data_IF_640882546800
#
_entry.id   IF_640882546800
#
_cell.length_a   1.000
_cell.length_b   1.000
_cell.length_c   1.000
_cell.angle_alpha   90.00
_cell.angle_beta   90.00
_cell.angle_gamma   90.00
#
_symmetry.space_group_name_H-M   'P 1'
#
loop_
_entity.id
_entity.type
_entity.pdbx_description
1 polymer ?
#
# COMPACT_ATOMS: atom_id res chain seq x y z
N UNK A 1 10.53 -37.44 11.53
CA UNK A 1 11.12 -36.72 11.44
C UNK A 1 11.65 -36.25 9.79
N UNK A 2 10.38 -35.66 9.10
CA UNK A 2 10.91 -35.07 7.66
C UNK A 2 11.15 -33.90 7.41
N UNK A 3 12.76 -34.16 6.76
CA UNK A 3 13.15 -32.73 6.33
C UNK A 3 11.75 -31.83 5.25
N UNK A 4 11.41 -30.59 6.37
CA UNK A 4 10.82 -29.91 5.49
C UNK A 4 12.20 -28.58 5.20
N UNK A 5 13.31 -29.13 4.12
CA UNK A 5 13.80 -27.57 3.80
C UNK A 5 13.38 -27.75 2.56
N UNK A 6 12.31 -27.08 2.34
CA UNK A 6 12.02 -25.64 1.38
C UNK A 6 11.80 -24.21 1.94
N UNK A 7 13.09 -23.79 2.38
CA UNK A 7 13.22 -22.40 2.02
C UNK A 7 12.44 -22.03 0.96
N UNK A 8 11.17 -21.67 1.29
CA UNK A 8 10.09 -21.32 -0.07
C UNK A 8 11.03 -19.60 -0.66
N UNK A 9 11.35 -19.67 -1.73
CA UNK A 9 11.32 -18.83 -2.55
C UNK A 9 11.28 -17.20 -1.98
N UNK A 10 12.06 -16.89 -1.56
CA UNK A 10 11.73 -15.23 -0.79
C UNK A 10 11.37 -14.22 -1.56
N UNK A 11 9.92 -13.98 -2.12
CA UNK A 11 10.12 -12.82 -3.00
C UNK A 11 10.26 -11.29 -2.58
N UNK A 12 11.38 -10.79 -2.62
CA UNK A 12 11.37 -9.25 -2.24
C UNK A 12 10.72 -8.26 -2.86
N UNK A 13 9.76 -8.38 -4.13
CA UNK A 13 9.30 -7.48 -4.72
C UNK A 13 7.88 -7.04 -4.15
N UNK A 14 7.00 -7.76 -3.30
CA UNK A 14 5.96 -6.89 -2.21
C UNK A 14 6.10 -5.62 -1.20
N UNK A 15 7.68 -6.84 -0.12
CA UNK A 15 7.61 -6.23 0.47
C UNK A 15 8.79 -4.60 -0.11
N UNK A 16 9.53 -4.93 -1.01
CA UNK A 16 9.93 -3.27 -1.80
C UNK A 16 8.99 -2.42 -1.84
N UNK A 17 7.94 -3.16 -2.83
CA UNK A 17 6.88 -1.63 -3.15
C UNK A 17 5.95 -1.51 -1.73
N UNK A 18 6.47 -2.26 -0.78
CA UNK A 18 5.22 -1.67 0.67
C UNK A 18 6.36 -1.04 1.33
N UNK A 19 7.67 -1.10 1.30
CA UNK A 19 8.59 -0.27 2.13
C UNK A 19 8.51 1.32 0.71
N UNK A 20 8.80 1.23 -0.26
CA UNK A 20 8.63 2.09 -1.13
C UNK A 20 7.71 2.82 -1.18
N UNK A 21 5.98 2.78 -1.11
CA UNK A 21 5.36 3.23 -1.34
C UNK A 21 5.00 4.37 0.36
N UNK A 22 5.81 3.56 1.38
CA UNK A 22 6.08 4.53 2.61
C UNK A 22 7.07 5.51 2.59
N UNK A 23 7.32 5.87 1.52
CA UNK A 23 8.63 6.88 1.50
C UNK A 23 8.62 7.79 0.39
N UNK A 24 7.59 8.93 0.89
CA UNK A 24 7.14 10.19 -0.37
C UNK A 24 8.25 10.94 -0.57
N UNK A 25 9.36 10.60 -0.40
CA UNK A 25 11.16 10.64 -1.22
C UNK A 25 11.28 10.33 -2.30
N UNK A 26 10.91 9.08 -2.50
CA UNK A 26 10.98 7.92 -3.39
C UNK A 26 10.04 8.45 -4.68
N UNK A 27 8.98 8.72 -4.44
CA UNK A 27 7.26 8.96 -5.24
C UNK A 27 8.59 9.56 -6.53
N UNK A 28 9.19 10.52 -6.65
CA UNK A 28 9.68 11.34 -7.55
C UNK A 28 10.40 10.54 -8.48
N UNK A 29 11.32 9.53 -8.26
CA UNK A 29 11.89 8.47 -8.66
C UNK A 29 11.01 7.11 -9.36
N UNK A 30 10.53 6.69 -8.89
CA UNK A 30 9.14 6.10 -9.01
C UNK A 30 8.19 6.67 -9.79
N UNK A 31 7.92 7.89 -9.94
CA UNK A 31 7.24 8.52 -11.03
C UNK A 31 8.00 8.86 -12.27
N UNK A 32 9.35 9.27 -12.38
CA UNK A 32 10.44 9.13 -13.10
C UNK A 32 10.46 8.20 -14.19
N UNK A 33 10.23 6.79 -13.57
CA UNK A 33 10.74 5.33 -14.67
C UNK A 33 9.21 5.30 -14.87
N UNK A 34 8.42 5.45 -14.21
CA UNK A 34 7.05 4.58 -14.57
C UNK A 34 6.78 5.70 -15.81
N UNK A 35 6.71 6.87 -15.37
CA UNK A 35 6.31 7.78 -17.02
C UNK A 35 6.96 7.45 -17.80
N UNK A 36 8.35 6.67 -18.37
CA UNK A 36 9.26 6.24 -19.29
C UNK A 36 7.99 5.07 -20.11
N UNK A 37 7.13 4.37 -19.49
CA UNK A 37 6.50 3.83 -20.59
C UNK A 37 4.85 3.14 -19.73
N UNK A 38 4.62 4.41 -19.23
CA UNK A 38 3.37 3.80 -18.66
C UNK A 38 2.35 3.02 -18.83
N UNK A 39 1.94 2.85 -20.16
CA UNK A 39 1.03 1.94 -20.81
C UNK A 39 1.28 0.71 -20.41
N UNK A 40 2.98 -0.05 -20.72
CA UNK A 40 3.25 -1.24 -20.87
C UNK A 40 2.96 -1.58 -19.20
N UNK A 41 3.98 -0.68 -18.40
CA UNK A 41 4.10 -0.73 -16.76
C UNK A 41 2.84 -1.03 -16.50
N UNK A 42 1.75 0.06 -16.79
CA UNK A 42 0.29 -0.38 -16.21
C UNK A 42 -0.05 -2.19 -16.67
N UNK A 43 -0.03 -2.56 -17.60
CA UNK A 43 -0.14 -3.80 -17.97
C UNK A 43 0.57 -4.84 -17.41
N UNK A 44 1.95 -4.57 -17.27
CA UNK A 44 2.90 -5.39 -16.55
C UNK A 44 2.37 -5.46 -15.05
N UNK A 45 1.99 -4.55 -14.49
CA UNK A 45 1.91 -4.40 -12.76
C UNK A 45 0.49 -5.33 -13.30
N UNK A 46 -0.89 -4.80 -13.83
CA UNK A 46 -2.15 -6.01 -13.83
C UNK A 46 -2.23 -7.58 -14.11
N UNK A 47 -0.86 -8.08 -14.59
CA UNK A 47 -0.22 -9.14 -15.00
C UNK A 47 -0.07 -9.86 -13.58
N UNK A 48 0.92 -9.02 -12.44
CA UNK A 48 1.30 -9.36 -11.42
C UNK A 48 0.55 -9.74 -10.46
N UNK A 49 0.84 -11.40 -9.91
CA UNK A 49 0.07 -11.30 -8.79
C UNK A 49 -0.06 -10.54 -7.13
N UNK A 50 1.16 -9.62 -7.42
CA UNK A 50 0.87 -8.60 -6.08
C UNK A 50 0.55 -7.03 -6.91
N UNK A 51 -0.41 -7.01 -7.81
CA UNK A 51 -0.66 -5.49 -8.38
C UNK A 51 -1.72 -5.01 -6.97
N UNK A 52 -3.23 -6.36 -7.28
CA UNK A 52 -3.88 -4.98 -6.03
C UNK A 52 -4.00 -6.47 -4.84
N UNK A 53 -2.77 -7.09 -4.73
CA UNK A 53 -2.60 -7.81 -3.59
C UNK A 53 -2.86 -6.78 -1.59
N UNK A 54 -3.42 -7.69 -1.09
CA UNK A 54 -4.26 -6.68 0.48
C UNK A 54 -2.93 -6.61 0.78
N UNK A 55 -2.02 -6.90 1.00
CA UNK A 55 -0.81 -6.68 1.66
C UNK A 55 -0.67 -4.97 1.01
N UNK A 56 -0.51 -4.65 -0.05
CA UNK A 56 0.14 -3.62 -0.54
C UNK A 56 -1.23 -2.58 -0.48
N UNK A 57 -2.91 -2.76 -0.38
CA UNK A 57 -3.63 -2.05 -0.34
C UNK A 57 -4.23 -1.25 0.73
N UNK A 58 -3.47 -1.58 2.01
CA UNK A 58 -3.40 -1.29 3.66
C UNK A 58 -3.20 0.20 3.54
N UNK A 59 -2.73 0.95 2.72
CA UNK A 59 -2.02 2.18 2.84
C UNK A 59 -3.16 3.08 2.83
N UNK A 60 -2.80 4.46 2.88
CA UNK A 60 -3.76 5.68 2.00
C UNK A 60 -3.59 5.74 0.28
N UNK A 61 -4.24 5.97 0.03
CA UNK A 61 -4.37 6.08 -1.60
C UNK A 61 -2.96 6.47 -2.33
N UNK A 62 -2.60 7.60 -2.13
CA UNK A 62 -0.68 7.26 -2.18
C UNK A 62 -0.14 6.12 -2.50
N UNK A 63 0.09 5.61 -0.91
CA UNK A 63 0.92 3.99 -0.75
C UNK A 63 0.13 3.49 -1.65
N UNK A 64 -1.19 2.56 -1.81
CA UNK A 64 -1.47 1.77 -2.93
C UNK A 64 -0.73 2.39 -4.36
N UNK A 65 -1.35 3.56 -4.76
CA UNK A 65 -0.51 3.95 -5.82
C UNK A 65 0.70 3.53 -6.19
N UNK A 66 1.65 4.28 -5.04
CA UNK A 66 3.19 3.71 -5.25
C UNK A 66 3.48 2.61 -5.26
N UNK A 67 2.49 1.68 -4.41
CA UNK A 67 3.06 0.13 -4.04
C UNK A 67 2.81 -0.46 -5.35
N UNK A 68 1.63 -0.08 -5.97
CA UNK A 68 1.27 -1.04 -7.63
C UNK A 68 2.12 -0.38 -8.75
N UNK A 69 2.92 1.02 -8.65
CA UNK A 69 3.80 1.60 -9.47
C UNK A 69 5.08 0.75 -9.21
N UNK A 70 5.34 0.57 -8.30
CA UNK A 70 6.37 -0.58 -7.87
C UNK A 70 6.48 -1.33 -8.25
N UNK A 71 5.22 -1.95 -8.05
CA UNK A 71 5.48 -3.85 -8.44
C UNK A 71 5.45 -3.65 -10.34
N UNK A 72 4.32 -2.24 -10.93
CA UNK A 72 4.22 -2.58 -12.52
C UNK A 72 5.68 -2.48 -13.12
N UNK A 73 6.75 -1.54 -12.88
CA UNK A 73 8.16 -0.98 -12.85
C UNK A 73 9.46 -2.29 -12.81
N UNK A 74 9.22 -3.07 -11.87
CA UNK A 74 9.89 -4.29 -11.58
C UNK A 74 9.26 -5.84 -12.20
N UNK A 75 7.90 -5.63 -12.57
CA UNK A 75 7.88 -6.37 -13.13
C UNK A 75 7.80 -6.40 -14.71
N UNK A 76 8.16 -5.62 -15.22
CA UNK A 76 8.76 -5.35 -16.75
C UNK A 76 10.24 -6.29 -16.85
N UNK A 77 9.51 -7.39 -18.60
CA UNK A 77 10.32 -8.32 -18.23
C UNK A 77 11.82 -8.10 -18.83
N UNK A 78 12.04 -6.70 -19.25
CA UNK A 78 12.97 -6.49 -19.99
C UNK A 78 14.01 -5.78 -19.26
N UNK A 79 12.96 -4.60 -18.40
CA UNK A 79 13.84 -3.85 -17.99
C UNK A 79 13.92 -3.40 -16.37
N UNK A 80 13.02 -4.51 -15.58
CA UNK A 80 12.15 -4.85 -14.54
C UNK A 80 13.67 -4.73 -13.18
N UNK A 81 15.13 -5.45 -13.94
CA UNK A 81 16.04 -5.66 -13.00
C UNK A 81 16.92 -3.88 -13.08
N UNK A 82 16.85 -3.50 -14.12
CA UNK A 82 17.40 -2.21 -13.86
C UNK A 82 16.54 -1.47 -13.61
N UNK A 83 15.64 -0.92 -13.18
CA UNK A 83 14.30 -0.45 -12.60
C UNK A 83 14.46 -0.28 -11.32
N UNK A 84 15.04 -1.89 -10.95
CA UNK A 84 14.79 -2.28 -9.28
C UNK A 84 16.26 -1.81 -9.03
N UNK A 85 17.25 -2.14 -10.13
CA UNK A 85 18.49 -1.31 -9.26
C UNK A 85 18.79 0.48 -9.35
N UNK A 86 18.09 0.95 -9.99
CA UNK A 86 18.34 2.69 -9.40
C UNK A 86 17.02 2.70 -8.20
N UNK A 87 16.10 1.97 -7.94
CA UNK A 87 15.31 1.74 -6.65
C UNK A 87 16.23 1.87 -5.53
N UNK A 88 16.83 0.40 -5.61
CA UNK A 88 17.94 0.41 -4.33
C UNK A 88 18.93 1.12 -4.32
N UNK A 89 19.45 2.25 -5.56
CA UNK A 89 20.24 3.31 -5.77
C UNK A 89 19.65 4.48 -4.47
N UNK A 90 18.87 4.63 -4.75
CA UNK A 90 17.69 5.75 -3.82
C UNK A 90 17.64 5.23 -2.37
N UNK A 91 17.63 3.92 -2.23
CA UNK A 91 17.10 3.47 -0.99
C UNK A 91 18.69 3.12 -0.15
N UNK A 92 19.90 3.17 -1.04
CA UNK A 92 20.89 3.57 -0.29
C UNK A 92 21.37 4.85 0.88
N UNK A 93 20.88 5.84 0.06
CA UNK A 93 20.95 6.93 0.68
C UNK A 93 19.37 7.08 2.21
N UNK A 94 18.57 6.77 2.04
CA UNK A 94 17.58 6.30 2.98
C UNK A 94 17.77 5.62 4.26
N UNK A 95 18.86 4.26 3.84
CA UNK A 95 19.27 3.50 4.56
C UNK A 95 20.95 3.14 4.82
N UNK A 96 21.60 3.86 5.14
CA UNK A 96 22.90 3.74 4.67
C UNK A 96 23.77 3.27 5.72
N UNK A 97 23.11 2.70 6.78
CA UNK A 97 23.40 1.91 7.70
C UNK A 97 23.60 0.27 7.66
N UNK A 98 22.34 -0.09 6.90
CA UNK A 98 22.09 -1.42 6.19
C UNK A 98 22.79 -1.72 5.27
N UNK A 99 23.40 -0.53 4.38
CA UNK A 99 24.54 -0.56 3.01
C UNK A 99 25.46 -0.74 3.80
N UNK A 100 26.68 0.03 4.41
CA UNK A 100 27.88 -0.20 5.06
C UNK A 100 27.85 -1.06 5.68
N UNK A 101 26.98 -1.76 6.30
CA UNK A 101 27.11 -3.30 6.74
C UNK A 101 27.06 -4.20 5.56
N UNK A 102 26.76 -4.04 4.95
CA UNK A 102 26.57 -5.28 3.87
C UNK A 102 27.86 -4.74 2.71
N UNK A 103 28.25 -3.43 2.60
CA UNK A 103 29.13 -3.24 1.78
C UNK A 103 30.51 -2.98 2.29
N UNK A 104 30.49 -2.74 3.20
CA UNK A 104 31.97 -1.92 4.31
C UNK A 104 32.75 -2.65 5.08
N UNK A 105 31.35 -3.42 6.05
CA UNK A 105 31.35 -4.34 7.28
C UNK A 105 31.70 -5.82 6.88
N UNK A 106 30.74 -6.18 5.56
CA UNK A 106 30.52 -7.31 4.90
C UNK A 106 29.77 -8.42 6.26
N UNK A 107 29.16 -7.98 7.33
CA UNK A 107 28.16 -8.73 7.97
C UNK A 107 27.19 -9.71 6.89
N UNK A 108 27.49 -10.80 7.08
CA UNK A 108 26.97 -11.80 6.89
C UNK A 108 25.48 -12.39 7.65
N UNK A 109 25.34 -12.32 8.74
CA UNK A 109 24.54 -13.11 9.40
C UNK A 109 23.42 -11.92 9.61
N UNK A 110 22.39 -12.10 9.69
CA UNK A 110 21.62 -11.10 9.78
C UNK A 110 21.13 -10.80 11.76
N UNK A 111 21.35 -12.00 12.45
CA UNK A 111 21.42 -11.76 13.84
C UNK A 111 22.72 -11.05 13.97
N UNK A 112 23.35 -11.26 13.33
CA UNK A 112 24.86 -10.02 13.94
C UNK A 112 24.56 -8.35 13.82
N UNK A 113 24.18 -8.35 12.25
CA UNK A 113 23.13 -6.75 11.96
C UNK A 113 22.68 -6.55 12.93
N UNK A 114 21.40 -7.39 13.26
CA UNK A 114 19.97 -6.89 13.91
C UNK A 114 20.75 -6.35 14.93
N UNK A 115 22.06 -7.02 15.91
CA UNK A 115 22.42 -6.69 17.33
C UNK A 115 23.32 -5.35 17.35
N UNK A 116 24.05 -5.11 16.00
CA UNK A 116 24.33 -4.30 16.04
C UNK A 116 23.61 -2.65 15.25
N UNK A 117 22.62 -2.97 14.72
CA UNK A 117 21.72 -1.80 14.74
C UNK A 117 20.86 -1.32 16.05
N UNK A 118 20.69 -2.76 17.01
CA UNK A 118 20.29 -2.11 18.34
C UNK A 118 21.14 -1.04 19.07
N UNK A 119 22.84 -1.86 19.06
CA UNK A 119 24.01 -0.86 19.79
C UNK A 119 23.73 0.50 18.88
N UNK A 120 23.62 0.66 17.76
CA UNK A 120 23.72 1.41 17.56
C UNK A 120 22.59 2.98 17.10
N UNK A 121 21.09 2.02 17.63
CA UNK A 121 19.92 3.02 17.66
C UNK A 121 19.77 3.05 18.77
N UNK A 122 20.28 2.77 19.80
CA UNK A 122 20.07 3.17 21.25
C UNK A 122 18.48 3.00 21.78
N UNK A 123 18.17 1.42 21.78
CA UNK A 123 17.01 1.36 22.34
C UNK A 123 16.21 1.98 23.04
N UNK A 124 15.59 2.91 23.00
CA UNK A 124 14.76 3.77 23.27
C UNK A 124 13.20 4.11 22.12
N UNK A 125 13.46 4.44 20.88
CA UNK A 125 12.51 4.75 20.45
C UNK A 125 12.46 4.60 19.02
N UNK A 126 13.09 3.49 18.26
CA UNK A 126 12.78 3.05 16.90
C UNK A 126 11.29 2.45 16.72
N UNK A 127 10.65 2.49 15.89
CA UNK A 127 9.15 1.88 15.92
C UNK A 127 9.56 1.00 15.32
N UNK A 128 8.67 -0.46 15.24
CA UNK A 128 8.41 -1.92 15.00
C UNK A 128 9.07 -1.94 13.40
N UNK A 129 8.32 -0.97 12.91
CA UNK A 129 8.54 -0.83 11.06
C UNK A 129 10.19 -0.86 11.03
N UNK A 130 10.65 0.51 11.76
CA UNK A 130 11.87 1.08 11.30
C UNK A 130 12.85 -0.28 11.31
N UNK A 131 12.68 -0.81 12.31
CA UNK A 131 13.82 -2.59 12.56
C UNK A 131 13.26 -3.47 11.43
N UNK A 132 12.28 -3.93 11.15
CA UNK A 132 11.87 -4.60 9.99
C UNK A 132 12.57 -3.84 8.68
N UNK A 133 12.53 -2.79 8.35
CA UNK A 133 12.77 -2.08 7.37
C UNK A 133 14.13 -1.80 7.03
N UNK A 134 15.01 -1.77 8.00
CA UNK A 134 16.48 -1.75 8.32
C UNK A 134 17.17 -3.86 8.09
N UNK A 135 16.20 -4.47 8.44
CA UNK A 135 16.44 -5.82 8.54
C UNK A 135 16.18 -6.09 6.78
N UNK A 136 15.01 -5.74 6.19
CA UNK A 136 14.58 -6.14 5.01
C UNK A 136 15.45 -5.57 3.76
N UNK A 137 16.28 -4.17 4.02
CA UNK A 137 17.12 -3.71 3.35
C UNK A 137 18.88 -4.06 3.46
N UNK A 138 19.46 -4.56 4.69
CA UNK A 138 20.16 -5.48 4.69
C UNK A 138 20.43 -6.75 3.77
N UNK A 139 19.05 -7.05 4.05
CA UNK A 139 18.71 -8.52 2.69
C UNK A 139 18.93 -8.10 1.06
N UNK A 140 18.14 -6.75 1.10
CA UNK A 140 18.25 -6.56 -0.46
C UNK A 140 19.79 -6.07 -0.71
N UNK A 141 19.97 -5.42 0.40
CA UNK A 141 21.77 -4.88 0.02
C UNK A 141 22.50 -6.22 -0.26
N UNK A 142 22.47 -7.08 0.47
CA UNK A 142 23.26 -8.48 0.30
C UNK A 142 23.14 -8.65 -1.56
N UNK A 143 21.93 -8.89 -1.96
CA UNK A 143 21.26 -9.89 -2.78
C UNK A 143 22.32 -8.77 -3.94
N UNK A 144 21.94 -7.66 -4.33
CA UNK A 144 22.11 -6.18 -5.15
C UNK A 144 23.80 -6.19 -5.06
N UNK A 145 24.29 -6.40 -4.01
CA UNK A 145 26.38 -6.26 -3.61
C UNK A 145 26.27 -7.94 -3.97
N UNK A 146 25.69 -8.53 -4.72
CA UNK A 146 26.41 -10.58 -4.61
C UNK A 146 27.20 -10.74 -3.09
N UNK A 147 26.57 -10.06 -1.91
CA UNK A 147 27.38 -10.61 -0.86
C UNK A 147 26.49 -12.09 -0.68
N UNK A 148 27.29 -12.86 -0.26
CA UNK A 148 26.80 -14.20 -0.01
C UNK A 148 26.07 -13.95 1.92
N UNK A 149 24.81 -13.86 2.16
CA UNK A 149 24.38 -13.77 3.23
C UNK A 149 24.24 -15.36 3.76
N UNK A 150 24.34 -15.19 5.02
CA UNK A 150 24.39 -16.78 6.24
C UNK A 150 22.97 -16.89 5.84
N UNK A 151 22.41 -18.07 4.78
CA UNK A 151 21.03 -18.95 4.81
C UNK A 151 21.19 -19.69 6.42
N UNK A 152 21.87 -19.92 6.79
CA UNK A 152 21.85 -21.12 8.21
C UNK A 152 21.19 -19.83 9.22
N UNK A 153 21.43 -18.57 9.32
CA UNK A 153 21.52 -17.77 10.67
C UNK A 153 19.86 -18.41 11.31
N UNK A 154 19.55 -18.15 12.23
CA UNK A 154 18.57 -19.05 12.55
C UNK A 154 17.39 -17.22 12.54
N UNK A 155 18.18 -16.02 12.79
CA UNK A 155 17.30 -14.48 12.75
C UNK A 155 17.25 -14.68 11.38
N UNK A 156 17.61 -14.84 10.38
CA UNK A 156 17.87 -15.16 8.83
C UNK A 156 16.30 -15.35 8.46
N UNK A 157 16.31 -16.81 8.75
CA UNK A 157 15.60 -18.06 8.73
C UNK A 157 14.06 -17.58 9.16
N UNK A 158 13.81 -17.03 10.30
CA UNK A 158 12.69 -16.55 10.72
C UNK A 158 12.19 -15.54 10.41
N UNK A 159 13.03 -14.37 10.20
CA UNK A 159 12.62 -12.96 9.38
C UNK A 159 11.93 -13.44 7.72
N UNK A 160 13.00 -14.42 6.79
CA UNK A 160 12.04 -14.90 5.48
C UNK A 160 10.80 -15.62 5.74
N UNK A 161 10.67 -16.55 7.21
CA UNK A 161 9.16 -16.81 7.05
C UNK A 161 7.89 -16.06 7.30
N UNK A 162 8.52 -14.85 8.46
CA UNK A 162 7.61 -13.93 8.77
C UNK A 162 7.13 -12.82 7.68
N UNK A 163 8.35 -12.65 6.36
CA UNK A 163 7.93 -12.10 5.56
C UNK A 163 6.81 -12.67 4.93
N UNK A 164 7.27 -14.23 4.70
CA UNK A 164 6.37 -14.90 3.47
C UNK A 164 4.84 -15.19 4.51
N UNK A 165 4.83 -15.48 5.69
CA UNK A 165 3.50 -15.46 6.40
C UNK A 165 2.93 -14.68 6.17
N UNK A 166 3.44 -13.14 6.31
CA UNK A 166 2.60 -11.68 6.23
C UNK A 166 1.79 -12.08 5.15
N UNK A 167 2.79 -12.15 3.64
CA UNK A 167 2.38 -12.15 2.48
C UNK A 167 0.69 -13.30 2.45
N UNK A 168 1.24 -14.66 2.55
CA UNK A 168 0.52 -15.23 2.74
C UNK A 168 -1.37 -15.33 3.35
N UNK A 169 -1.10 -14.74 4.63
CA UNK A 169 -2.10 -13.84 5.87
C UNK A 169 -2.77 -12.96 4.92
N UNK A 170 -2.75 -12.15 3.77
CA UNK A 170 -2.94 -11.11 3.07
C UNK A 170 -3.80 -11.64 1.92
N UNK A 171 -2.54 -12.82 1.33
CA UNK A 171 -3.24 -13.29 -0.08
C UNK A 171 -4.64 -14.40 0.04
N UNK A 172 -4.32 -15.16 1.03
CA UNK A 172 -5.86 -15.95 1.34
C UNK A 172 -6.53 -14.78 2.04
N UNK A 173 -8.12 -14.34 1.62
CA UNK A 173 -9.16 -14.22 2.77
C UNK A 173 -9.39 -15.08 3.66
N UNK A 174 -8.70 -15.16 4.95
CA UNK A 174 -8.71 -16.35 5.78
C UNK A 174 -9.66 -16.49 6.77
N UNK A 175 -11.04 -16.19 6.16
CA UNK A 175 -12.10 -15.98 6.85
C UNK A 175 -11.84 -16.28 8.29
N UNK A 176 -12.34 -16.31 9.22
CA UNK A 176 -12.42 -17.02 10.54
C UNK A 176 -13.25 -18.21 10.44
N UNK A 177 -12.37 -19.19 9.92
CA UNK A 177 -13.04 -20.96 10.06
C UNK A 177 -13.29 -21.06 11.75
N UNK A 178 -14.58 -20.81 11.72
CA UNK A 178 -15.18 -21.80 13.24
C UNK A 178 -15.08 -23.58 12.39
N UNK A 179 -14.64 -24.64 13.03
CA UNK A 179 -15.00 -25.74 13.08
C UNK A 179 -15.78 -25.92 13.51
N UNK A 180 -16.92 -27.32 13.09
CA UNK A 180 -18.14 -27.53 13.74
C UNK A 180 -18.35 -27.87 15.37
N UNK A 181 -17.03 -28.52 15.76
CA UNK A 181 -16.89 -28.18 17.61
C UNK A 181 -17.10 -27.35 18.12
N UNK A 182 -15.94 -26.13 17.73
CA UNK A 182 -16.30 -24.47 18.49
C UNK A 182 -17.68 -24.37 18.31
N UNK A 183 -18.17 -24.28 17.08
CA UNK A 183 -19.47 -23.77 16.53
C UNK A 183 -20.69 -24.13 17.17
N UNK A 184 -20.46 -25.27 18.24
CA UNK A 184 -21.31 -25.73 19.35
C UNK A 184 -21.25 -24.94 20.36
N UNK A 185 -19.69 -24.61 21.05
CA UNK A 185 -19.55 -24.59 22.03
C UNK A 185 -19.97 -22.63 21.99
N UNK A 186 -19.30 -22.33 20.69
CA UNK A 186 -19.62 -20.61 21.09
C UNK A 186 -21.14 -20.14 20.48
N UNK A 187 -21.95 -21.58 20.20
CA UNK A 187 -23.45 -20.94 20.16
C UNK A 187 -23.94 -20.83 21.46
N UNK A 188 -23.68 -22.04 22.46
CA UNK A 188 -24.25 -22.03 23.38
C UNK A 188 -23.76 -21.09 24.68
N UNK A 189 -22.75 -20.64 24.18
CA UNK A 189 -21.91 -19.18 24.76
C UNK A 189 -22.47 -18.06 24.71
N UNK A 190 -22.86 -18.04 23.44
CA UNK A 190 -24.07 -16.93 22.70
C UNK A 190 -25.38 -16.77 23.37
N UNK A 191 -25.78 -18.06 23.10
CA UNK A 191 -27.39 -17.75 23.72
C UNK A 191 -27.34 -17.52 24.90
N UNK A 192 -26.53 -17.88 25.66
CA UNK A 192 -25.92 -17.70 27.23
C UNK A 192 -25.95 -16.45 27.29
N UNK A 193 -25.07 -15.59 26.44
CA UNK A 193 -24.70 -14.33 26.86
C UNK A 193 -25.83 -12.97 26.44
N UNK A 194 -26.72 -13.85 25.21
CA UNK A 194 -27.72 -12.88 24.64
C UNK A 194 -29.06 -12.65 25.32
N UNK A 195 -29.25 -13.65 26.55
CA UNK A 195 -30.06 -14.03 27.44
C UNK A 195 -29.78 -12.52 28.48
N UNK A 196 -28.61 -12.80 28.93
CA UNK A 196 -27.95 -11.59 30.18
C UNK A 196 -27.58 -10.98 29.39
N UNK A 197 -27.17 -10.07 27.92
CA UNK A 197 -26.99 -8.71 27.55
C UNK A 197 -27.28 -7.94 27.35
N UNK A 198 -28.28 -8.44 26.43
CA UNK A 198 -29.14 -7.82 25.36
C UNK A 198 -28.18 -7.48 24.21
N UNK A 199 -27.63 -7.96 23.64
CA UNK A 199 -26.97 -7.83 23.01
C UNK A 199 -27.38 -7.27 21.67
N UNK A 200 -27.51 -5.85 21.55
CA UNK A 200 -27.25 -4.61 21.10
C UNK A 200 -25.93 -3.88 21.20
N UNK A 201 -25.16 -4.79 20.59
CA UNK A 201 -23.57 -3.93 20.67
C UNK A 201 -23.42 -3.17 19.52
N UNK A 202 -23.94 -1.81 19.30
CA UNK A 202 -23.82 -0.84 18.33
C UNK A 202 -23.00 -0.15 18.80
N UNK A 203 -22.46 0.36 17.61
CA UNK A 203 -20.72 0.44 17.79
C UNK A 203 -20.69 2.32 17.90
N UNK A 204 -21.67 2.44 18.40
CA UNK A 204 -21.50 3.63 18.79
C UNK A 204 -21.66 4.35 20.85
N UNK A 205 -22.59 3.63 21.45
CA UNK A 205 -23.21 4.00 22.64
C UNK A 205 -23.16 3.20 23.80
N UNK A 206 -21.71 2.55 23.84
CA UNK A 206 -21.80 1.82 25.67
C UNK A 206 -20.71 2.09 26.08
N UNK A 207 -19.62 2.99 25.74
CA UNK A 207 -18.32 3.32 26.42
C UNK A 207 -18.69 4.65 27.47
N UNK A 208 -19.80 5.35 26.68
CA UNK A 208 -20.22 6.27 28.33
C UNK A 208 -20.72 6.03 29.41
N UNK A 209 -21.53 5.13 29.37
CA UNK A 209 -21.95 4.23 30.39
C UNK A 209 -21.34 3.44 31.50
N UNK A 210 -20.18 2.21 31.05
CA UNK A 210 -19.16 2.26 31.58
C UNK A 210 -18.04 2.72 31.95
N UNK A 211 -17.64 3.82 30.92
CA UNK A 211 -16.39 4.78 31.75
C UNK A 211 -16.12 5.28 33.38
N UNK A 212 -18.12 5.76 33.37
CA UNK A 212 -18.59 6.58 34.60
C UNK A 212 -18.31 5.19 35.68
N UNK A 213 -18.38 4.14 35.51
CA UNK A 213 -18.22 3.24 36.49
C UNK A 213 -17.25 2.01 36.97
N UNK A 214 -16.29 1.78 35.88
CA UNK A 214 -14.97 1.11 35.95
C UNK A 214 -13.59 2.62 35.71
N UNK A 215 -12.85 2.00 36.76
CA UNK A 215 -11.60 3.13 36.78
C UNK A 215 -10.79 2.36 36.07
N UNK A 216 -10.73 2.72 34.64
CA UNK A 216 -9.37 2.17 33.51
C UNK A 216 -8.50 1.34 34.26
N UNK A 217 -8.35 0.32 34.50
CA UNK A 217 -7.54 -0.43 35.16
C UNK A 217 -6.77 -0.92 33.66
N UNK A 218 -4.76 -1.33 34.29
CA UNK A 218 -4.08 -1.21 33.01
C UNK A 218 -4.35 -2.87 32.45
N UNK A 219 -5.21 -3.91 33.33
CA UNK A 219 -5.29 -4.99 32.53
C UNK A 219 -6.63 -4.27 31.02
N UNK A 220 -7.56 -3.64 31.15
CA UNK A 220 -8.08 -3.42 30.00
C UNK A 220 -7.50 -2.94 29.16
N UNK A 221 -6.64 -1.84 29.69
CA UNK A 221 -5.96 -1.45 28.50
C UNK A 221 -5.12 -2.61 27.75
N UNK A 222 -4.52 -3.39 28.12
CA UNK A 222 -4.00 -4.31 27.81
C UNK A 222 -4.39 -5.36 27.15
N UNK A 223 -5.66 -5.63 27.22
CA UNK A 223 -6.72 -6.84 27.11
C UNK A 223 -7.45 -6.03 25.53
N UNK A 224 -7.55 -4.14 25.24
CA UNK A 224 -8.15 -3.57 24.69
C UNK A 224 -7.21 -3.53 23.89
N UNK A 225 -5.84 -3.08 23.63
CA UNK A 225 -4.57 -3.73 23.00
C UNK A 225 -3.77 -4.78 22.03
N UNK A 226 -4.75 -5.86 22.77
CA UNK A 226 -4.44 -7.07 22.47
C UNK A 226 -5.83 -7.72 21.65
N UNK A 227 -6.96 -7.32 21.78
CA UNK A 227 -7.89 -7.20 20.61
C UNK A 227 -7.69 -6.74 19.23
N UNK A 228 -7.53 -5.00 20.07
CA UNK A 228 -6.96 -4.30 18.88
C UNK A 228 -6.68 -5.00 17.60
N UNK A 229 -4.84 -5.57 18.27
CA UNK A 229 -4.28 -6.36 17.30
C UNK A 229 -4.41 -7.48 16.84
N UNK A 230 -5.36 -8.08 17.53
CA UNK A 230 -5.45 -9.71 16.60
C UNK A 230 -6.96 -9.60 15.88
N UNK A 231 -7.97 -8.44 16.16
CA UNK A 231 -9.15 -8.33 14.98
C UNK A 231 -8.81 -7.68 14.02
N UNK A 232 -7.28 -6.32 14.00
CA UNK A 232 -7.31 -5.74 12.96
C UNK A 232 -6.19 -6.52 12.02
N UNK A 233 -5.54 -7.25 12.91
CA UNK A 233 -4.21 -8.16 11.81
C UNK A 233 -4.74 -9.29 11.04
N UNK A 234 -6.31 -9.68 11.73
CA UNK A 234 -6.38 -11.14 10.81
C UNK A 234 -7.58 -10.45 10.08
N UNK A 235 -7.68 -9.44 9.69
CA UNK A 235 -9.17 -8.75 8.66
C UNK A 235 -9.96 -10.10 8.41
N UNK A 236 -10.45 -11.16 9.29
CA UNK A 236 -10.69 -11.88 9.02
C UNK A 236 -12.00 -12.51 9.32
N UNK A 237 -12.40 -10.45 9.44
CA UNK A 237 -14.22 -10.58 9.55
C UNK A 237 -14.59 -10.13 8.45
N UNK A 238 -15.97 -10.41 7.86
CA UNK A 238 -16.15 -9.85 6.74
C UNK A 238 -16.72 -8.80 6.69
N UNK A 239 -16.06 -8.15 6.61
CA UNK A 239 -16.18 -6.18 6.68
C UNK A 239 -16.88 -5.99 4.95
N UNK A 240 -16.81 -6.76 4.48
CA UNK A 240 -17.74 -6.49 2.87
C UNK A 240 -18.86 -5.76 3.01
N UNK A 241 -19.80 -6.33 4.55
CA UNK A 241 -21.21 -5.44 4.62
C UNK A 241 -21.07 -3.84 5.15
N UNK A 242 -22.22 -3.26 4.30
CA UNK A 242 -22.51 -1.39 4.79
C UNK A 242 -22.35 -1.44 6.20
N UNK A 243 -21.91 -0.34 6.62
CA UNK A 243 -21.59 -0.06 8.29
C UNK A 243 -22.81 0.17 8.67
N UNK A 244 -23.63 -0.74 9.24
CA UNK A 244 -24.49 -1.02 10.27
C UNK A 244 -24.30 -0.70 11.11
N UNK A 245 -25.25 0.17 12.31
CA UNK A 245 -24.90 0.39 13.79
C UNK A 245 -24.51 -0.60 14.60
N UNK A 246 -25.00 -1.96 14.08
CA UNK A 246 -24.65 -3.36 14.87
C UNK A 246 -24.04 -4.48 14.32
N UNK A 247 -23.17 -4.72 14.96
CA UNK A 247 -22.76 -6.13 14.20
C UNK A 247 -23.61 -7.49 14.47
N UNK A 248 -23.46 -8.16 13.17
CA UNK A 248 -24.05 -9.33 13.20
C UNK A 248 -23.88 -10.16 13.93
N UNK A 249 -24.96 -11.41 13.80
CA UNK A 249 -24.72 -12.27 14.67
C UNK A 249 -23.43 -13.44 14.11
N UNK A 250 -22.96 -13.34 13.11
CA UNK A 250 -21.72 -14.07 12.18
C UNK A 250 -20.54 -13.07 12.57
N UNK A 251 -20.80 -11.95 12.77
CA UNK A 251 -19.62 -10.91 13.63
C UNK A 251 -19.20 -11.49 14.76
N UNK A 252 -20.46 -11.24 15.93
CA UNK A 252 -20.36 -11.66 17.37
C UNK A 252 -19.75 -12.95 17.31
N UNK A 253 -20.19 -14.05 16.77
CA UNK A 253 -19.95 -15.60 16.86
C UNK A 253 -17.94 -15.73 16.18
N UNK A 254 -17.41 -14.85 14.86
CA UNK A 254 -16.24 -14.95 14.89
C UNK A 254 -15.46 -14.01 15.72
N UNK A 255 -15.93 -12.50 16.31
CA UNK A 255 -15.07 -12.51 17.99
C UNK A 255 -15.24 -13.21 19.16
N UNK A 256 -16.16 -13.58 19.31
CA UNK A 256 -16.21 -14.93 20.10
C UNK A 256 -15.49 -16.07 20.43
N UNK A 257 -15.34 -16.44 18.66
CA UNK A 257 -14.09 -17.90 18.41
C UNK A 257 -12.39 -16.97 18.60
N UNK A 258 -12.70 -15.55 18.30
CA UNK A 258 -11.23 -15.20 17.87
C UNK A 258 -11.04 -14.90 19.96
N UNK A 259 -11.64 -14.66 20.38
CA UNK A 259 -11.42 -14.29 21.84
C UNK A 259 -11.05 -15.98 22.79
N UNK A 260 -11.79 -16.64 22.38
CA UNK A 260 -11.87 -18.56 22.72
C UNK A 260 -10.41 -18.54 22.62
N UNK A 261 -9.62 -18.89 21.33
CA UNK A 261 -8.80 -19.27 20.82
C UNK A 261 -6.92 -18.34 21.49
N UNK A 262 -7.73 -16.84 21.62
CA UNK A 262 -6.42 -16.19 22.55
C UNK A 262 -6.35 -16.21 23.55
N UNK A 263 -7.54 -16.15 24.14
CA UNK A 263 -7.67 -15.74 26.12
C UNK A 263 -8.90 -16.43 26.56
N UNK A 264 -8.91 -18.01 26.24
CA UNK A 264 -9.75 -18.77 26.45
C UNK A 264 -10.54 -18.76 28.06
N UNK A 265 -9.68 -18.13 28.83
CA UNK A 265 -10.24 -17.38 30.52
C UNK A 265 -11.17 -16.78 30.53
N UNK A 266 -10.99 -15.58 29.25
CA UNK A 266 -12.10 -14.36 29.07
C UNK A 266 -13.04 -14.99 28.40
N UNK A 267 -13.38 -15.76 27.55
CA UNK A 267 -14.44 -16.39 26.73
C UNK A 267 -15.33 -16.86 27.87
N UNK A 268 -14.62 -17.49 29.20
CA UNK A 268 -15.60 -17.90 30.21
C UNK A 268 -16.20 -16.97 30.83
N UNK A 269 -15.43 -15.79 31.27
CA UNK A 269 -15.65 -15.21 32.26
C UNK A 269 -17.11 -13.82 31.44
N UNK A 270 -18.23 -13.75 32.08
CA UNK A 270 -19.22 -12.90 31.22
C UNK A 270 -18.87 -11.51 31.45
N UNK A 271 -18.21 -10.71 32.21
CA UNK A 271 -17.77 -9.51 31.86
C UNK A 271 -16.14 -9.49 31.20
N UNK A 272 -15.36 -10.39 31.04
CA UNK A 272 -14.36 -9.96 30.51
C UNK A 272 -15.09 -10.22 28.82
N UNK A 273 -15.71 -10.72 28.93
CA UNK A 273 -15.88 -11.58 27.20
C UNK A 273 -16.91 -10.10 27.09
N UNK A 274 -17.73 -9.71 27.46
CA UNK A 274 -18.49 -8.39 27.38
C UNK A 274 -17.71 -7.46 26.63
N UNK A 275 -16.39 -6.99 27.85
CA UNK A 275 -15.49 -6.06 27.46
C UNK A 275 -14.48 -6.16 26.39
N UNK A 276 -14.00 -7.67 26.01
CA UNK A 276 -13.60 -7.75 25.01
C UNK A 276 -14.48 -7.72 23.60
N UNK A 277 -15.47 -8.14 23.51
CA UNK A 277 -16.63 -7.94 22.21
C UNK A 277 -16.98 -6.52 22.20
N UNK A 278 -17.29 -5.68 23.06
CA UNK A 278 -17.56 -3.96 22.75
C UNK A 278 -16.18 -3.70 22.04
N UNK A 279 -14.99 -3.91 22.73
CA UNK A 279 -14.13 -3.34 22.19
C UNK A 279 -13.34 -3.57 20.83
N UNK A 280 -13.23 -4.87 20.76
CA UNK A 280 -13.21 -5.38 19.27
C UNK A 280 -14.23 -5.12 18.55
N UNK A 281 -15.58 -5.13 18.14
CA UNK A 281 -16.53 -4.46 17.91
C UNK A 281 -16.76 -2.82 17.39
N UNK A 282 -16.19 -2.33 18.25
CA UNK A 282 -15.99 -1.03 18.13
C UNK A 282 -15.09 -0.76 16.91
N UNK A 283 -13.72 -1.86 17.02
CA UNK A 283 -13.03 -1.15 15.99
C UNK A 283 -13.10 -2.15 14.69
N UNK A 284 -14.14 -3.15 14.41
CA UNK A 284 -14.84 -3.62 13.35
C UNK A 284 -15.68 -2.65 12.52
N UNK A 285 -16.33 -1.95 13.26
CA UNK A 285 -16.93 -0.92 13.02
C UNK A 285 -16.23 0.27 12.51
N UNK A 286 -14.68 0.93 13.09
CA UNK A 286 -14.18 1.58 12.70
C UNK A 286 -13.20 0.93 11.57
N UNK A 287 -13.08 0.04 11.19
CA UNK A 287 -12.61 -0.93 9.91
C UNK A 287 -13.59 -0.52 9.33
N UNK A 288 -14.90 -0.91 8.93
CA UNK A 288 -15.73 -1.43 7.92
C UNK A 288 -15.77 0.49 7.47
N UNK A 289 -15.90 1.20 8.51
CA UNK A 289 -16.12 3.29 8.09
C UNK A 289 -14.66 3.40 7.63
N UNK A 290 -13.87 3.05 7.38
CA UNK A 290 -12.42 3.19 7.12
C UNK A 290 -12.29 3.03 5.60
N UNK A 291 -13.14 1.54 5.24
CA UNK A 291 -12.99 0.51 3.79
C UNK A 291 -14.22 1.21 3.41
N UNK A 292 -14.92 1.33 3.58
CA UNK A 292 -16.42 1.95 2.83
C UNK A 292 -15.62 3.62 2.15
N UNK A 293 -15.31 4.57 3.34
CA UNK A 293 -14.91 5.68 2.93
C UNK A 293 -13.68 5.83 1.92
N UNK A 294 -12.86 4.75 2.30
CA UNK A 294 -11.71 4.21 1.09
C UNK A 294 -11.84 4.13 -0.20
N UNK A 295 -12.98 3.16 -0.04
CA UNK A 295 -14.01 2.36 -1.57
C UNK A 295 -14.85 3.95 -2.05
N UNK A 296 -15.11 4.68 -1.54
CA UNK A 296 -15.49 6.16 -1.89
C UNK A 296 -14.57 6.64 -2.35
N UNK A 297 -13.43 6.86 -2.05
CA UNK A 297 -12.53 7.82 -2.44
C UNK A 297 -11.60 7.46 -3.45
N UNK A 298 -11.55 5.72 -3.57
CA UNK A 298 -10.79 4.85 -4.74
C UNK A 298 -12.32 5.31 -5.77
N UNK A 299 -13.20 5.16 -5.83
CA UNK A 299 -14.13 5.36 -6.87
C UNK A 299 -13.84 6.74 -7.08
N UNK A 300 -13.54 7.47 -6.40
CA UNK A 300 -14.09 9.02 -6.48
C UNK A 300 -12.33 9.18 -7.33
N UNK A 301 -11.55 8.31 -7.19
CA UNK A 301 -10.09 8.60 -7.37
C UNK A 301 -9.91 8.34 -8.98
N UNK A 302 -10.39 9.32 -9.60
CA UNK A 302 -10.38 9.06 -11.00
C UNK A 302 -8.94 9.43 -12.05
N UNK A 303 -7.82 9.15 -10.89
CA UNK A 303 -6.23 8.88 -11.56
C UNK A 303 -6.42 8.90 -13.42
N UNK A 304 -7.29 7.74 -13.84
CA UNK A 304 -7.01 7.49 -15.33
C UNK A 304 -7.69 8.83 -16.10
N UNK A 305 -9.10 9.26 -15.55
CA UNK A 305 -9.82 10.39 -16.22
C UNK A 305 -9.14 11.56 -15.75
N UNK A 306 -8.02 11.98 -15.00
CA UNK A 306 -7.07 12.77 -14.58
C UNK A 306 -5.68 12.93 -15.43
N UNK A 307 -5.38 11.96 -15.58
CA UNK A 307 -4.34 11.26 -16.61
C UNK A 307 -4.95 11.42 -18.16
N UNK A 308 -6.27 11.17 -18.78
CA UNK A 308 -6.97 11.33 -19.92
C UNK A 308 -6.68 12.99 -20.45
N UNK A 309 -7.16 13.91 -19.34
CA UNK A 309 -7.69 15.00 -19.44
C UNK A 309 -6.16 15.84 -19.04
N UNK A 310 -5.30 15.03 -18.73
CA UNK A 310 -4.29 16.01 -19.11
C UNK A 310 -3.11 15.48 -20.04
N UNK A 311 -3.23 14.37 -20.87
CA UNK A 311 -2.98 14.36 -22.12
C UNK A 311 -3.53 14.65 -23.20
N UNK A 312 -5.29 15.28 -22.69
CA UNK A 312 -5.98 16.22 -24.19
C UNK A 312 -5.57 17.93 -23.69
N UNK A 313 -5.78 18.07 -22.32
CA UNK A 313 -4.84 19.44 -22.46
C UNK A 313 -3.20 19.96 -22.99
N UNK A 314 -2.36 18.81 -22.93
CA UNK A 314 -1.17 18.75 -23.81
C UNK A 314 -1.17 18.86 -25.30
N UNK A 315 -2.16 17.69 -25.66
CA UNK A 315 -2.50 18.22 -27.35
C UNK A 315 -3.36 19.25 -27.69
N UNK A 316 -4.33 19.66 -26.48
CA UNK A 316 -4.94 21.47 -26.69
C UNK A 316 -4.10 22.26 -26.68
N UNK A 317 -3.01 22.03 -25.78
CA UNK A 317 -1.80 23.33 -25.99
C UNK A 317 -0.84 22.97 -26.89
N UNK A 318 -0.44 22.16 -27.64
CA UNK A 318 -0.10 21.76 -29.33
C UNK A 318 -0.70 22.20 -30.44
N UNK A 319 -2.07 21.81 -30.55
CA UNK A 319 -2.46 22.57 -31.38
C UNK A 319 -3.04 23.99 -31.23
N UNK A 320 -3.30 24.46 -30.37
CA UNK A 320 -3.04 26.16 -30.40
C UNK A 320 -2.01 26.41 -30.82
N UNK A 321 -0.86 25.98 -30.48
CA UNK A 321 0.64 26.65 -30.43
C UNK A 321 0.66 26.67 -31.94
N UNK A 322 0.48 25.58 -32.77
CA UNK A 322 -0.19 25.42 -34.24
C UNK A 322 -0.38 26.20 -35.03
N UNK A 323 -1.90 26.49 -34.18
CA UNK A 323 -2.58 27.61 -35.12
C UNK A 323 -1.88 29.04 -34.68
N UNK A 324 -1.85 29.42 -33.84
CA UNK A 324 -1.18 30.72 -33.43
C UNK A 324 0.36 30.89 -34.94
N UNK A 325 0.74 29.80 -34.84
CA UNK A 325 2.13 29.72 -35.59
C UNK A 325 1.36 29.73 -37.70
N UNK A 326 0.56 28.94 -37.45
CA UNK A 326 -0.07 29.54 -38.73
C UNK A 326 -1.24 30.90 -39.09
N UNK A 327 -1.57 31.26 -38.44
CA UNK A 327 -2.09 32.57 -38.32
C UNK A 327 -0.89 33.62 -38.39
N UNK A 328 0.09 33.41 -37.84
CA UNK A 328 1.61 34.19 -38.13
C UNK A 328 1.79 34.11 -39.65
N UNK A 329 1.83 32.82 -39.95
CA UNK A 329 2.55 32.87 -41.75
C UNK A 329 1.11 33.35 -41.94
N UNK A 330 0.29 33.50 -41.97
CA UNK A 330 -0.99 33.50 -42.99
C UNK A 330 -0.54 35.27 -42.70
N UNK A 331 -0.84 35.93 -42.05
CA UNK A 331 -0.55 37.35 -42.04
C UNK A 331 0.69 37.75 -42.92
N UNK A 332 1.87 37.47 -42.76
CA UNK A 332 2.98 37.86 -43.18
C UNK A 332 3.14 37.02 -44.57
N UNK A 333 2.26 36.44 -45.33
CA UNK A 333 1.88 35.90 -46.74
C UNK A 333 0.68 37.12 -47.00
N UNK A 334 -0.15 37.48 -46.52
CA UNK A 334 -0.96 38.27 -46.59
C UNK A 334 -0.40 39.75 -46.85
N UNK A 335 0.38 40.28 -46.46
CA UNK A 335 1.15 41.22 -46.01
C UNK A 335 2.15 41.55 -47.68
N UNK A 336 2.95 40.10 -48.26
CA UNK A 336 3.79 40.08 -48.68
C UNK A 336 2.82 39.62 -50.41
N UNK A 337 1.40 39.24 -50.27
CA UNK A 337 0.86 39.58 -51.43
C UNK A 337 0.55 40.30 -51.97
N UNK A 338 0.16 41.71 -50.91
CA UNK A 338 -0.03 43.08 -51.06
C UNK A 338 0.83 43.62 -51.51
N UNK A 339 1.83 43.57 -51.45
CA UNK A 339 3.59 43.97 -51.82
C UNK A 339 3.23 43.52 -53.32
N UNK A 340 3.00 42.47 -53.29
CA UNK A 340 3.39 42.06 -54.78
C UNK A 340 2.18 42.53 -55.59
N UNK A 341 0.76 42.70 -55.09
CA UNK A 341 -0.27 43.16 -55.89
C UNK A 341 0.40 44.44 -56.11
N UNK A 342 0.70 45.79 -55.14
CA UNK A 342 1.19 46.66 -55.76
C UNK A 342 2.49 46.98 -56.96
N UNK A 343 3.49 46.00 -56.74
CA UNK A 343 4.56 46.13 -57.56
C UNK A 343 4.04 45.76 -58.91
N UNK A 344 2.92 44.35 -58.84
CA UNK A 344 2.36 44.35 -60.34
C UNK A 344 1.53 44.89 -60.98
N UNK A 345 0.73 46.06 -60.32
CA UNK A 345 -0.05 47.47 -60.75
C UNK A 345 1.55 47.93 -60.98
N UNK A 346 2.00 48.65 -60.43
CA UNK A 346 3.35 49.89 -61.03
C UNK A 346 3.39 49.24 -62.48
N UNK A 347 4.05 47.90 -62.50
CA UNK A 347 5.05 47.38 -63.37
C UNK A 347 4.07 47.03 -64.71
N UNK A 348 2.85 47.09 -64.65
CA UNK A 348 1.59 47.31 -65.68
C UNK A 348 1.56 48.37 -65.81
N UNK A 349 1.41 49.00 -65.55
CA UNK A 349 1.36 50.65 -65.82
C UNK A 349 2.82 51.24 -66.86
N UNK A 350 3.72 51.32 -65.99
CA UNK A 350 4.79 51.10 -66.72
C UNK A 350 5.22 50.76 -68.00
N UNK A 351 4.71 49.39 -68.09
CA UNK A 351 4.18 48.64 -69.52
C UNK A 351 3.26 49.24 -70.38
N UNK A 352 2.41 50.03 -69.79
CA UNK A 352 1.59 50.68 -71.11
C UNK A 352 1.93 51.95 -71.09
N UNK A 353 2.72 52.37 -70.58
CA UNK A 353 3.71 53.94 -71.29
C UNK A 353 4.58 53.52 -72.04
N UNK A 354 5.40 52.37 -71.88
CA UNK A 354 6.18 51.99 -73.14
C UNK A 354 5.71 51.30 -74.45
N UNK A 355 4.36 51.29 -74.42
CA UNK A 355 3.84 51.07 -75.14
C UNK A 355 3.02 52.01 -75.85
N UNK A 356 2.98 53.12 -75.29
CA UNK A 356 2.25 54.35 -76.18
C UNK A 356 3.39 55.42 -75.99
N UNK A 357 4.34 55.21 -75.89
CA UNK A 357 5.61 55.84 -76.64
C UNK A 357 6.36 55.24 -77.52
#
# INVERSE_FOLDING_TARGET
MENQNNLHYFDTVPHLAELVSRKERLYKIVDLIFKGNEIEYNRYGKESKFYDHPFGNRGNINQKKYYNRVIAITSDPNKGKENMCILIDELKKEFPYAYDAVAVRKIKKLGEYRLALYKKSGYRNGSNNDTHDNMLMFFIFSIYLENKYDETDLFFQLFVKNCNDIIEMYGEKSYVKINKEDLKILNNRYKEMDKKLDFNISASMKLYNIYDKQKINKDWIIRYVIGLNEAFFRQQLDLDNVVDKFLTKKEIMELMHICYCINEEDFYDDEKLSLWLISAGEMVYLAKAYNEAKKIIDENDNEDLLNELRIEKDKYTDIRNKLIAQEKIMYNLGEENKKLYKENERLKSEVEELKNS
#
